data_IF_551998986910
#
_entry.id   IF_551998986910
#
_cell.length_a   1.000
_cell.length_b   1.000
_cell.length_c   1.000
_cell.angle_alpha   90.00
_cell.angle_beta   90.00
_cell.angle_gamma   90.00
#
_symmetry.space_group_name_H-M   'P 1'
#
loop_
_entity.id
_entity.type
_entity.pdbx_description
1 polymer ?
#
# COMPACT_ATOMS: atom_id res chain seq x y z
N UNK A 1 1.41 5.12 -31.80
CA UNK A 1 2.25 5.40 -30.48
C UNK A 1 0.80 5.87 -29.69
N UNK A 2 0.15 5.18 -28.69
CA UNK A 2 -0.96 5.48 -27.61
C UNK A 2 -0.39 6.07 -26.32
N UNK A 3 -0.60 7.65 -26.55
CA UNK A 3 -0.17 8.40 -25.33
C UNK A 3 -1.13 7.96 -24.28
N UNK A 4 -0.14 7.55 -23.44
CA UNK A 4 -0.36 7.08 -22.03
C UNK A 4 -1.07 8.43 -21.69
N UNK A 5 -2.77 8.60 -21.06
CA UNK A 5 -3.05 9.89 -20.60
C UNK A 5 -2.34 10.11 -18.92
N UNK A 6 -1.76 11.19 -19.07
CA UNK A 6 -1.40 11.74 -17.78
C UNK A 6 -2.05 11.77 -16.69
N UNK A 7 -1.49 10.45 -15.38
CA UNK A 7 -2.26 10.35 -14.33
C UNK A 7 -3.48 11.24 -14.04
N UNK A 8 -4.83 11.19 -13.62
CA UNK A 8 -5.48 12.19 -12.91
C UNK A 8 -4.79 12.75 -12.11
N UNK A 9 -4.52 13.77 -11.19
CA UNK A 9 -3.91 14.78 -10.12
C UNK A 9 -4.95 14.88 -9.35
N UNK A 10 -4.61 14.30 -8.04
CA UNK A 10 -5.92 14.70 -7.24
C UNK A 10 -6.05 16.42 -6.63
N UNK A 11 -7.23 17.06 -6.30
CA UNK A 11 -7.23 18.36 -6.09
C UNK A 11 -6.55 18.15 -4.57
N UNK A 12 -7.23 19.49 -3.80
CA UNK A 12 -6.29 19.49 -2.33
C UNK A 12 -7.29 18.91 -0.97
N UNK A 13 -8.72 18.72 -1.73
CA UNK A 13 -9.54 17.91 -0.93
C UNK A 13 -9.91 16.13 -0.80
N UNK A 14 -9.03 16.12 -2.37
CA UNK A 14 -9.05 14.60 -2.58
C UNK A 14 -8.37 14.16 -2.15
N UNK A 15 -6.59 15.14 -1.83
CA UNK A 15 -5.46 14.78 -1.37
C UNK A 15 -5.64 14.30 0.02
N UNK A 16 -5.86 15.22 0.91
CA UNK A 16 -6.56 14.99 2.28
C UNK A 16 -6.88 13.78 2.59
N UNK A 17 -7.88 13.76 1.75
CA UNK A 17 -8.96 11.99 1.84
C UNK A 17 -8.68 10.96 1.49
N UNK A 18 -7.39 10.83 0.67
CA UNK A 18 -6.56 9.92 0.20
C UNK A 18 -5.83 9.54 1.34
N UNK A 19 -5.07 10.84 1.60
CA UNK A 19 -4.02 10.34 2.84
C UNK A 19 -4.38 9.48 4.13
N UNK A 20 -6.08 10.15 4.29
CA UNK A 20 -6.27 9.94 5.56
C UNK A 20 -7.23 8.32 5.15
N UNK A 21 -7.44 7.79 4.12
CA UNK A 21 -7.94 6.75 3.63
C UNK A 21 -6.52 5.36 3.81
N UNK A 22 -5.42 6.18 2.82
CA UNK A 22 -4.05 5.51 3.51
C UNK A 22 -3.96 5.33 4.90
N UNK A 23 -3.95 6.08 5.66
CA UNK A 23 -3.53 6.14 6.96
C UNK A 23 -4.30 4.95 7.76
N UNK A 24 -5.85 5.43 7.39
CA UNK A 24 -6.37 4.11 8.16
C UNK A 24 -6.34 2.83 7.68
N UNK A 25 -6.06 2.56 6.09
CA UNK A 25 -5.55 1.13 5.41
C UNK A 25 -4.27 0.74 6.16
N UNK A 26 -3.31 1.44 6.55
CA UNK A 26 -1.94 1.14 7.14
C UNK A 26 -2.49 0.44 8.66
N UNK A 27 -3.52 1.60 9.69
CA UNK A 27 -3.82 1.17 11.28
C UNK A 27 -4.55 -0.14 10.95
N UNK A 28 -5.78 -0.05 10.19
CA UNK A 28 -6.53 -1.43 10.35
C UNK A 28 -5.76 -2.66 9.93
N UNK A 29 -4.84 -2.44 9.08
CA UNK A 29 -3.38 -3.34 8.50
C UNK A 29 -2.51 -4.14 9.71
N UNK A 30 -2.12 -2.64 10.43
CA UNK A 30 -1.24 -2.47 11.44
C UNK A 30 -0.79 -4.20 12.23
N UNK A 31 -2.42 -4.42 13.04
CA UNK A 31 -2.37 -6.03 14.26
C UNK A 31 -1.31 -7.09 13.65
N UNK A 32 -1.95 -7.49 12.23
CA UNK A 32 -2.18 -8.63 11.78
C UNK A 32 0.10 -9.10 11.42
N UNK A 33 -0.04 -9.75 12.33
CA UNK A 33 1.36 -10.90 12.43
C UNK A 33 1.37 -12.06 12.21
N UNK A 34 0.23 -12.68 11.71
CA UNK A 34 0.02 -14.29 11.48
C UNK A 34 -1.29 -14.23 10.13
N UNK A 35 -1.29 -15.34 9.58
CA UNK A 35 -1.28 -15.27 7.87
C UNK A 35 -2.92 -15.49 7.57
N UNK A 36 -3.42 -15.15 6.25
CA UNK A 36 -2.23 -15.12 5.30
C UNK A 36 -3.03 -13.62 4.51
N UNK A 37 -2.15 -12.49 4.68
CA UNK A 37 -3.13 -11.33 3.68
C UNK A 37 -4.02 -10.62 4.12
N UNK A 38 -4.10 -9.20 5.04
CA UNK A 38 -5.26 -8.62 5.45
C UNK A 38 -5.09 -7.61 4.11
N UNK A 39 -5.74 -6.92 3.26
CA UNK A 39 -6.36 -5.92 2.85
C UNK A 39 -7.26 -5.22 2.88
N UNK A 40 -6.49 -3.94 2.78
CA UNK A 40 -7.75 -3.00 3.17
C UNK A 40 -7.94 -2.28 1.69
N UNK A 41 -9.73 -2.25 1.02
CA UNK A 41 -9.83 -0.84 0.04
C UNK A 41 -10.64 0.05 0.40
N UNK A 42 -10.92 0.84 -0.28
CA UNK A 42 -11.67 2.00 0.34
C UNK A 42 -11.63 2.96 -1.09
N UNK A 43 -12.44 3.28 -1.82
CA UNK A 43 -13.24 4.13 -2.85
C UNK A 43 -13.67 5.41 -2.11
N UNK A 44 -13.74 6.78 -3.03
CA UNK A 44 -13.72 8.41 -2.78
C UNK A 44 -13.73 8.55 -4.27
N UNK A 45 -14.86 9.36 -4.44
CA UNK A 45 -14.43 10.05 -6.03
C UNK A 45 -13.89 9.32 -7.31
N UNK A 46 -14.38 7.97 -7.58
CA UNK A 46 -13.27 7.68 -8.38
C UNK A 46 -11.69 7.16 -7.66
N UNK A 47 -11.63 7.56 -7.12
CA UNK A 47 -9.99 6.89 -7.00
C UNK A 47 -10.04 5.64 -5.82
N UNK A 48 -9.25 4.49 -5.92
CA UNK A 48 -9.19 3.31 -4.98
C UNK A 48 -7.64 3.41 -4.34
N UNK A 49 -7.73 3.19 -3.01
CA UNK A 49 -6.95 2.70 -2.24
C UNK A 49 -6.70 1.70 -2.23
N UNK A 50 -5.68 0.91 -1.89
CA UNK A 50 -5.47 -0.33 -1.28
C UNK A 50 -4.30 -0.78 -0.47
N UNK A 51 -4.39 -1.09 0.57
CA UNK A 51 -3.64 -1.32 1.25
C UNK A 51 -3.53 -2.89 1.65
N UNK A 52 -2.21 -3.47 1.14
CA UNK A 52 -1.81 -4.84 1.42
C UNK A 52 -0.85 -5.27 2.19
N UNK A 53 -1.17 -5.73 3.30
CA UNK A 53 -0.41 -6.43 4.83
C UNK A 53 0.32 -7.68 4.06
N UNK A 54 1.14 -8.28 4.17
CA UNK A 54 1.94 -9.31 3.57
C UNK A 54 3.03 -9.51 4.64
N UNK A 55 2.75 -10.71 5.84
CA UNK A 55 4.05 -11.06 6.69
C UNK A 55 5.05 -12.06 5.86
N UNK A 56 6.24 -11.70 5.89
CA UNK A 56 7.18 -12.23 5.44
C UNK A 56 8.02 -13.23 6.57
N UNK A 57 8.76 -13.89 6.58
CA UNK A 57 9.51 -14.84 7.18
C UNK A 57 10.65 -13.82 8.46
N UNK A 58 10.81 -12.33 7.61
CA UNK A 58 11.31 -11.40 8.36
C UNK A 58 10.73 -10.49 8.61
N UNK A 59 9.48 -10.26 9.09
CA UNK A 59 8.68 -8.98 9.10
C UNK A 59 7.68 -8.70 8.44
N UNK A 60 7.16 -7.72 8.66
CA UNK A 60 5.67 -7.05 8.26
C UNK A 60 6.34 -6.22 7.03
N UNK A 61 5.68 -6.71 5.78
CA UNK A 61 5.27 -5.35 4.62
C UNK A 61 4.11 -5.00 4.23
N UNK A 62 3.99 -3.41 4.01
CA UNK A 62 3.26 -3.26 3.79
C UNK A 62 3.35 -2.62 1.97
N UNK A 63 2.22 -2.81 1.13
CA UNK A 63 2.17 -2.19 -0.33
C UNK A 63 0.40 -1.41 0.14
N UNK A 64 0.94 0.04 -0.42
CA UNK A 64 -0.05 0.89 -0.52
C UNK A 64 -0.31 0.79 -2.08
N UNK A 65 -1.07 0.82 -2.68
CA UNK A 65 -1.46 1.02 -3.68
C UNK A 65 -2.91 2.43 -3.51
N UNK A 66 -2.73 3.43 -4.43
CA UNK A 66 -3.79 4.74 -5.22
C UNK A 66 -3.93 4.25 -6.79
N UNK A 67 -4.99 4.03 -6.79
CA UNK A 67 -5.62 4.59 -8.35
C UNK A 67 -6.64 5.79 -8.83
N UNK A 68 -6.26 6.25 -9.73
CA UNK A 68 -7.06 7.56 -10.32
C UNK A 68 -8.30 6.68 -10.69
N UNK A 69 -9.53 7.70 -10.54
CA UNK A 69 -10.78 7.59 -11.81
C UNK A 69 -10.56 6.48 -12.88
N UNK A 70 -9.59 6.87 -13.49
CA UNK A 70 -9.64 6.54 -14.54
C UNK A 70 -8.89 4.62 -14.78
N UNK A 71 -8.61 4.61 -13.48
CA UNK A 71 -8.16 3.26 -12.88
C UNK A 71 -6.28 3.35 -13.49
N UNK A 72 -5.61 4.78 -13.68
CA UNK A 72 -4.65 4.51 -13.74
C UNK A 72 -3.82 4.52 -12.29
N UNK A 73 -2.36 3.66 -11.79
CA UNK A 73 -1.90 3.55 -11.13
C UNK A 73 -1.17 5.35 -10.71
N UNK A 74 -1.45 5.99 -9.66
CA UNK A 74 -1.34 7.27 -9.41
C UNK A 74 0.02 7.14 -8.41
N UNK A 75 -0.23 6.18 -7.79
CA UNK A 75 0.66 6.10 -7.14
C UNK A 75 1.12 4.82 -5.47
N UNK A 76 1.95 3.82 -5.55
CA UNK A 76 2.32 2.86 -4.80
C UNK A 76 3.75 3.40 -4.33
N UNK A 77 3.42 2.56 -2.68
CA UNK A 77 4.61 2.66 -1.89
C UNK A 77 4.86 1.73 -1.17
N UNK A 78 6.09 1.20 -0.85
CA UNK A 78 6.55 -0.41 -0.39
C UNK A 78 6.80 0.23 1.50
N UNK A 79 5.97 -0.88 1.99
CA UNK A 79 6.65 0.06 3.65
C UNK A 79 7.07 -1.22 4.14
N UNK A 80 8.32 -1.35 4.87
CA UNK A 80 8.54 -2.41 5.38
C UNK A 80 9.04 -2.06 6.63
N UNK A 81 8.66 -2.95 7.49
CA UNK A 81 8.86 -3.27 8.96
C UNK A 81 10.06 -4.14 9.20
N UNK A 82 11.15 -3.59 8.92
CA UNK A 82 12.30 -4.37 9.39
C UNK A 82 12.30 -4.26 11.18
N UNK A 83 11.34 -5.38 11.54
CA UNK A 83 12.07 -5.52 13.38
C UNK A 83 12.74 -6.22 12.99
N UNK A 84 13.84 -5.54 13.71
CA UNK A 84 15.08 -5.92 13.89
C UNK A 84 15.84 -7.92 14.21
N UNK A 85 15.69 -8.57 13.73
CA UNK A 85 17.05 -9.58 13.99
C UNK A 85 16.81 -10.66 12.76
N UNK A 86 16.89 -10.38 11.56
CA UNK A 86 17.76 -11.38 10.56
C UNK A 86 18.83 -11.81 11.02
N UNK A 87 19.24 -12.31 12.59
CA UNK A 87 20.47 -12.90 12.17
C UNK A 87 19.92 -14.24 12.37
N UNK A 88 20.04 -14.89 11.08
CA UNK A 88 19.68 -16.07 10.81
C UNK A 88 20.92 -16.39 9.67
N UNK A 89 22.06 -16.45 9.66
CA UNK A 89 23.44 -17.37 8.95
C UNK A 89 22.20 -18.76 8.22
N UNK A 90 22.03 -18.25 6.77
CA UNK A 90 22.02 -19.18 6.57
C UNK A 90 23.21 -18.87 5.25
N UNK A 91 23.85 -19.22 4.70
CA UNK A 91 25.19 -19.55 3.87
C UNK A 91 24.42 -20.09 2.32
N UNK A 92 24.46 -18.94 1.55
CA UNK A 92 24.15 -19.29 0.07
C UNK A 92 25.37 -20.66 -0.19
N UNK A 93 24.50 -21.63 -0.40
CA UNK A 93 25.32 -22.93 -1.49
C UNK A 93 24.40 -23.48 -2.31
#
# INVERSE_FOLDING_TARGET
>A
MREKPCPVSPDASEHRMLRALVDEGIRSTAPYVAPPFVRFVAQFHGWQVTVQSRTGLCGVSRVVSVHAPDHGLWQRVHIGSQDGLCNGGLLCR
#
